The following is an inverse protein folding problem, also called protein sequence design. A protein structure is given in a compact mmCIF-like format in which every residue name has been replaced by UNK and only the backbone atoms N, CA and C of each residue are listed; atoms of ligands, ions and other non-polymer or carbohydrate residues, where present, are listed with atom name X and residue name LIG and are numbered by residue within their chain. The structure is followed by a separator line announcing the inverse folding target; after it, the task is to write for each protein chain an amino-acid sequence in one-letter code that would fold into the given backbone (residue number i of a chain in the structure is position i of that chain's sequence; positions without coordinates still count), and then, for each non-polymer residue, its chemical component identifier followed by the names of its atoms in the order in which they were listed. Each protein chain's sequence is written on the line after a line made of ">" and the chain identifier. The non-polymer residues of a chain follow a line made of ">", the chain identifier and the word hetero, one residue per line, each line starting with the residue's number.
data_IF_703643426525
#
_entry.id   IF_703643426525
#
_cell.length_a   1.000
_cell.length_b   1.000
_cell.length_c   1.000
_cell.angle_alpha   90.00
_cell.angle_beta   90.00
_cell.angle_gamma   90.00
#
_symmetry.space_group_name_H-M   'P 1'
#
loop_
_entity.id
_entity.type
_entity.pdbx_description
1 polymer ?
#
# COMPACT_ATOMS: atom_id res chain seq x y z
N UNK A 1 -16.74 -3.50 7.67
CA UNK A 1 -15.50 -3.49 7.44
C UNK A 1 -14.65 -4.45 7.21
N UNK A 2 -14.20 -3.94 5.66
CA UNK A 2 -13.48 -5.07 5.34
C UNK A 2 -11.81 -5.13 6.20
N UNK A 3 -10.97 -6.63 6.22
CA UNK A 3 -9.64 -6.72 6.59
C UNK A 3 -9.10 -6.11 5.14
N UNK A 4 -7.84 -6.20 5.75
CA UNK A 4 -7.11 -5.99 4.25
C UNK A 4 -6.67 -7.37 3.73
N UNK A 5 -6.04 -7.14 2.13
CA UNK A 5 -5.70 -8.26 1.31
C UNK A 5 -4.47 -8.59 1.83
N UNK A 6 -3.75 -9.85 1.52
CA UNK A 6 -2.25 -10.42 1.81
C UNK A 6 -1.76 -9.12 0.88
N UNK A 7 -2.00 -9.42 -0.46
CA UNK A 7 -1.32 -7.86 -1.19
C UNK A 7 -1.18 -6.66 -0.27
N UNK A 8 -2.28 -6.65 -0.39
CA UNK A 8 -2.06 -4.61 0.65
C UNK A 8 -1.08 -5.00 2.07
N UNK A 9 -1.29 -5.29 2.76
CA UNK A 9 -0.64 -6.12 3.94
C UNK A 9 0.72 -6.23 3.25
N UNK A 10 1.33 -7.01 2.44
CA UNK A 10 2.46 -6.94 1.93
C UNK A 10 3.18 -5.78 1.44
N UNK A 11 1.95 -5.15 0.62
CA UNK A 11 2.77 -4.24 -0.08
C UNK A 11 3.39 -2.77 1.17
N UNK A 12 2.15 -2.66 2.03
CA UNK A 12 2.22 -2.00 3.65
C UNK A 12 3.34 -1.93 4.59
N UNK A 13 3.49 -3.47 4.76
CA UNK A 13 4.75 -3.90 4.98
C UNK A 13 6.16 -3.14 4.52
N UNK A 14 6.15 -3.15 3.32
CA UNK A 14 7.17 -2.97 2.22
C UNK A 14 7.50 -1.54 2.09
N UNK A 15 6.13 -0.78 2.25
CA UNK A 15 6.10 0.94 2.35
C UNK A 15 6.72 1.31 3.80
N UNK A 16 6.71 0.66 4.11
CA UNK A 16 6.71 0.92 5.62
C UNK A 16 8.64 0.42 5.87
N UNK A 17 9.03 -0.22 5.86
CA UNK A 17 10.38 -0.71 5.86
C UNK A 17 10.97 0.16 4.92
N UNK A 18 10.75 0.97 3.77
CA UNK A 18 11.30 2.50 3.38
C UNK A 18 11.55 3.54 4.36
N UNK A 19 11.17 3.29 5.43
CA UNK A 19 11.42 4.46 6.30
C UNK A 19 11.13 3.97 7.58
N UNK A 20 12.75 3.38 8.11
CA UNK A 20 12.81 2.40 9.86
C UNK A 20 12.02 3.11 11.04
N UNK A 21 12.57 4.43 10.68
CA UNK A 21 12.09 5.58 12.09
C UNK A 21 10.59 5.49 11.73
N UNK A 22 9.84 5.69 11.09
CA UNK A 22 8.68 5.71 11.05
C UNK A 22 7.76 4.53 10.84
N UNK A 23 8.79 3.16 10.85
CA UNK A 23 8.30 1.86 10.31
C UNK A 23 7.17 1.98 11.69
N UNK A 24 7.60 1.68 13.22
CA UNK A 24 6.89 0.94 14.39
C UNK A 24 5.47 1.73 14.59
N UNK A 25 5.32 3.02 14.28
CA UNK A 25 4.42 4.14 14.10
C UNK A 25 3.13 3.46 13.41
N UNK A 26 3.80 3.22 12.04
CA UNK A 26 3.37 3.02 10.96
C UNK A 26 2.15 1.78 11.10
N UNK A 27 2.93 0.56 11.69
CA UNK A 27 2.42 -0.78 11.64
C UNK A 27 1.44 -0.52 12.93
N UNK A 28 1.73 0.27 14.11
CA UNK A 28 0.90 0.49 15.47
C UNK A 28 -0.30 0.98 14.49
N UNK A 29 -0.19 1.58 13.98
CA UNK A 29 -1.59 2.63 12.57
C UNK A 29 -2.18 1.06 12.60
N UNK A 30 -1.87 0.42 11.52
CA UNK A 30 -2.25 -1.12 10.82
C UNK A 30 -2.89 -1.43 11.66
N UNK A 31 -2.36 -2.23 12.82
CA UNK A 31 -3.16 -3.28 13.48
C UNK A 31 -4.58 -2.41 14.15
N UNK A 32 -4.91 -1.18 14.06
CA UNK A 32 -6.02 -0.75 14.33
C UNK A 32 -6.92 -0.11 13.19
N UNK A 33 -6.26 0.02 12.05
CA UNK A 33 -6.60 0.15 10.52
C UNK A 33 -8.18 -0.81 9.89
N UNK A 34 -9.05 0.28 9.28
CA UNK A 34 -9.41 -0.67 8.69
C UNK A 34 -10.04 -0.30 7.52
N UNK A 35 -10.23 -1.36 6.21
CA UNK A 35 -10.73 -0.80 5.08
C UNK A 35 -12.20 -0.50 4.97
N UNK A 36 -12.30 0.68 4.93
CA UNK A 36 -13.49 1.37 4.58
C UNK A 36 -14.05 1.14 2.85
N UNK A 37 -13.29 1.28 1.88
CA UNK A 37 -14.13 1.25 0.89
C UNK A 37 -12.67 0.81 -0.48
N UNK A 38 -12.77 -0.04 -1.43
CA UNK A 38 -12.27 -0.22 -2.52
C UNK A 38 -12.59 0.07 -3.86
N UNK A 39 -12.33 0.41 -4.55
CA UNK A 39 -12.37 0.94 -5.87
C UNK A 39 -11.74 0.18 -6.70
N UNK A 40 -11.59 -0.12 -7.97
CA UNK A 40 -10.72 -1.49 -8.93
C UNK A 40 -11.09 0.02 -9.79
N UNK A 41 -10.45 -0.24 -10.96
CA UNK A 41 -10.13 0.87 -12.09
C UNK A 41 -9.14 -0.12 -13.11
N UNK A 42 -9.33 0.79 -14.39
CA UNK A 42 -8.64 0.04 -15.68
C UNK A 42 -7.54 -0.12 -15.11
N UNK A 43 -6.33 0.92 -14.48
CA UNK A 43 -5.52 0.69 -14.54
C UNK A 43 -4.91 0.65 -12.80
N UNK A 44 -5.65 0.02 -11.88
CA UNK A 44 -5.33 -0.56 -10.80
C UNK A 44 -6.17 -0.19 -9.86
N UNK A 45 -5.99 0.08 -8.56
CA UNK A 45 -6.98 0.07 -7.56
C UNK A 45 -6.63 1.18 -6.39
N UNK A 46 -7.84 1.73 -5.54
CA UNK A 46 -7.71 2.19 -4.46
C UNK A 46 -8.22 1.60 -3.39
N UNK A 47 -7.73 1.75 -1.96
CA UNK A 47 -8.19 1.28 -1.03
C UNK A 47 -8.27 2.40 0.13
N UNK A 48 -9.34 2.68 0.51
CA UNK A 48 -9.83 4.03 1.79
C UNK A 48 -9.52 3.27 2.78
N UNK A 49 -8.58 3.73 3.63
CA UNK A 49 -8.33 3.30 4.87
C UNK A 49 -8.58 4.70 6.03
N UNK A 50 -9.31 4.17 7.28
CA UNK A 50 -9.43 4.50 8.29
C UNK A 50 -8.43 4.01 9.80
N UNK A 51 -8.50 4.81 10.19
CA UNK A 51 -7.58 4.71 11.55
C UNK A 51 -8.06 5.53 12.64
N UNK A 52 -8.44 4.68 13.58
CA UNK A 52 -9.41 5.39 15.02
C UNK A 52 -8.31 6.87 15.71
N UNK A 53 -9.34 7.71 16.14
CA UNK A 53 -8.45 9.00 16.39
C UNK A 53 -7.76 8.59 17.23
N UNK A 54 -8.42 7.31 18.24
CA UNK A 54 -7.14 7.56 19.91
C UNK A 54 -6.50 6.70 19.31
N UNK A 55 -5.53 6.31 17.84
CA UNK A 55 -4.04 6.04 18.03
C UNK A 55 -3.41 7.14 17.69
N UNK A 56 -2.66 7.52 18.21
CA UNK A 56 -1.90 8.68 17.73
C UNK A 56 -0.65 8.61 16.51
N UNK A 57 -0.89 9.89 16.00
CA UNK A 57 -0.30 10.18 14.60
C UNK A 57 1.21 10.03 14.58
N UNK A 58 1.67 9.75 13.40
CA UNK A 58 3.04 9.39 13.07
C UNK A 58 3.53 11.43 12.18
N UNK A 59 4.46 11.81 12.51
CA UNK A 59 5.32 12.48 11.84
C UNK A 59 5.97 12.14 10.26
N UNK A 60 5.44 12.02 9.45
CA UNK A 60 5.06 11.66 8.19
C UNK A 60 4.76 12.43 6.98
N UNK A 61 5.97 12.56 5.60
CA UNK A 61 5.12 13.00 4.84
C UNK A 61 3.85 12.90 3.83
N UNK A 62 3.20 13.46 3.37
CA UNK A 62 1.45 13.18 2.92
C UNK A 62 1.91 11.99 1.99
N UNK A 63 2.87 11.61 1.28
CA UNK A 63 2.90 10.48 0.65
C UNK A 63 4.34 9.78 0.84
N UNK A 64 4.25 8.41 0.84
CA UNK A 64 4.74 7.13 0.93
C UNK A 64 4.87 5.81 -0.50
N UNK A 65 5.83 5.50 -0.10
CA UNK A 65 5.91 3.86 -1.24
C UNK A 65 6.40 4.11 -2.71
N UNK A 66 7.45 4.90 -2.75
CA UNK A 66 7.67 5.67 -3.81
C UNK A 66 8.64 4.73 -4.48
N UNK A 67 9.18 3.41 -3.97
CA UNK A 67 9.96 2.36 -4.23
C UNK A 67 9.31 0.92 -3.92
N UNK A 68 8.41 0.67 -3.39
CA UNK A 68 7.19 -0.59 -3.65
C UNK A 68 6.54 -0.75 -4.96
N UNK A 69 6.77 -2.07 -5.03
CA UNK A 69 6.72 -2.07 -6.10
C UNK A 69 6.13 -3.86 -6.55
N UNK A 70 5.41 -4.61 -6.92
CA UNK A 70 5.36 -5.88 -7.50
C UNK A 70 5.16 -6.29 -8.67
N UNK A 71 5.17 -7.78 -9.00
CA UNK A 71 4.96 -8.33 -9.87
C UNK A 71 3.35 -9.25 -9.42
N UNK A 72 2.86 -9.16 -10.47
CA UNK A 72 1.41 -9.53 -10.32
C UNK A 72 0.93 -10.81 -11.48
N UNK A 73 0.87 -11.62 -11.57
CA UNK A 73 0.54 -12.40 -11.95
C UNK A 73 -0.62 -12.45 -13.01
N UNK A 74 -0.48 -12.10 -14.58
CA UNK A 74 -1.24 -11.64 -15.54
C UNK A 74 -1.14 -9.90 -15.28
N UNK A 75 -0.23 -9.18 -14.94
CA UNK A 75 0.39 -7.84 -15.18
C UNK A 75 1.51 -7.74 -15.59
N UNK A 76 1.74 -7.33 -16.90
CA UNK A 76 2.88 -7.45 -18.04
C UNK A 76 4.18 -6.63 -17.34
N UNK A 77 4.36 -5.16 -17.02
CA UNK A 77 5.03 -4.44 -17.06
C UNK A 77 5.28 -4.18 -15.10
N UNK A 78 4.59 -4.92 -14.68
CA UNK A 78 4.38 -4.74 -12.57
C UNK A 78 3.44 -3.56 -12.76
N UNK A 79 3.65 -3.47 -11.31
CA UNK A 79 2.89 -2.84 -10.30
C UNK A 79 3.29 -1.88 -9.27
N UNK A 80 3.19 -0.84 -9.22
CA UNK A 80 3.35 0.63 -8.24
C UNK A 80 2.66 0.52 -7.27
N UNK A 81 2.71 0.89 -5.99
CA UNK A 81 2.14 1.63 -5.33
C UNK A 81 2.67 2.64 -4.21
N UNK A 82 1.34 3.77 -4.03
CA UNK A 82 1.99 4.71 -3.70
C UNK A 82 0.70 4.93 -2.00
N UNK A 83 1.03 5.30 -1.09
CA UNK A 83 0.49 5.14 0.66
C UNK A 83 0.45 6.77 0.29
N UNK A 84 -0.62 7.13 0.44
CA UNK A 84 -1.49 8.71 1.09
C UNK A 84 -1.83 9.02 2.54
N UNK A 85 -1.15 9.70 3.18
CA UNK A 85 -1.15 9.99 4.24
C UNK A 85 -2.07 11.01 4.61
N UNK A 86 -2.63 11.09 5.97
CA UNK A 86 -3.50 12.41 6.01
C UNK A 86 -3.28 12.62 7.52
N UNK A 87 -2.72 13.90 7.40
CA UNK A 87 -2.61 14.16 9.12
C UNK A 87 -2.02 13.38 10.00
N UNK A 88 -0.96 12.71 9.62
CA UNK A 88 -0.06 11.62 10.10
C UNK A 88 -0.45 10.62 9.98
N UNK A 89 -1.85 9.62 9.22
CA UNK A 89 -2.57 8.80 9.44
C UNK A 89 -2.84 7.98 7.76
N UNK A 90 -3.01 6.22 8.23
CA UNK A 90 -2.81 5.83 6.86
C UNK A 90 -4.17 6.43 6.52
N UNK A 91 -4.71 6.61 5.41
CA UNK A 91 -5.32 7.39 4.45
C UNK A 91 -6.26 6.64 3.40
N UNK A 92 -5.07 6.42 1.91
CA UNK A 92 -5.32 5.88 0.74
C UNK A 92 -4.15 5.30 0.48
N UNK A 93 -4.14 3.23 0.01
CA UNK A 93 -3.30 3.11 -0.66
C UNK A 93 -3.92 3.12 -1.96
N UNK A 94 -3.02 3.58 -2.88
CA UNK A 94 -3.17 3.24 -4.23
C UNK A 94 -2.26 2.14 -4.89
N UNK A 95 -2.71 1.52 -5.78
CA UNK A 95 -2.07 0.26 -6.44
C UNK A 95 -2.18 1.12 -8.16
N UNK A 96 -1.40 0.82 -8.94
CA UNK A 96 -1.12 1.11 -10.20
C UNK A 96 -0.55 0.38 -11.28
N UNK A 97 -1.15 0.12 -12.38
CA UNK A 97 0.05 -0.65 -13.54
C UNK A 97 0.97 0.27 -13.77
N UNK A 98 2.27 -0.22 -14.58
CA UNK A 98 3.08 0.10 -15.26
C UNK A 98 3.02 0.56 -16.69
N UNK A 99 1.95 -0.32 -17.36
CA UNK A 99 1.60 -0.58 -18.87
C UNK A 99 -0.06 -0.41 -18.31
N UNK A 100 -0.75 0.27 -20.11
CA UNK A 100 -2.09 0.15 -20.27
C UNK A 100 -2.89 -1.56 -19.87
N UNK A 101 -4.27 -1.34 -19.00
CA UNK A 101 -4.95 -2.00 -18.98
C UNK A 101 -4.61 -3.32 -18.13
N UNK A 102 -4.94 -3.35 -17.16
CA UNK A 102 -4.89 -4.57 -16.07
C UNK A 102 -6.41 -5.02 -16.02
N UNK A 103 -6.54 -6.19 -16.60
CA UNK A 103 -7.92 -6.91 -16.16
C UNK A 103 -7.84 -6.69 -14.56
N UNK A 104 -9.72 -6.84 -14.27
CA UNK A 104 -9.69 -6.30 -13.14
C UNK A 104 -9.26 -7.32 -12.00
N UNK A 105 -8.45 -6.97 -11.43
CA UNK A 105 -7.35 -8.07 -10.24
C UNK A 105 -8.49 -7.60 -9.39
N UNK A 106 -8.48 -9.35 -8.74
CA UNK A 106 -9.03 -10.03 -7.55
C UNK A 106 -8.01 -9.86 -7.02
N UNK A 107 -8.34 -8.88 -6.07
CA UNK A 107 -7.44 -8.94 -4.89
C UNK A 107 -7.14 -9.87 -3.95
N UNK A 108 -8.32 -10.49 -3.87
CA UNK A 108 -8.20 -11.77 -2.70
C UNK A 108 -7.54 -12.99 -3.13
N UNK A 109 -7.62 -12.74 -4.61
CA UNK A 109 -7.16 -14.06 -5.18
C UNK A 109 -6.14 -13.65 -5.97
N UNK A 110 -4.76 -13.27 -5.73
CA UNK A 110 -3.81 -13.19 -6.94
C UNK A 110 -2.75 -13.81 -6.07
N UNK A 111 -1.76 -14.61 -7.25
CA UNK A 111 -0.07 -14.29 -7.09
C UNK A 111 0.35 -13.56 -7.28
N UNK A 112 1.73 -12.92 -6.43
CA UNK A 112 2.18 -11.65 -6.27
C UNK A 112 3.61 -12.26 -5.66
N UNK A 113 4.51 -11.39 -6.60
CA UNK A 113 5.97 -10.61 -5.61
C UNK A 113 6.51 -9.54 -5.11
N UNK A 114 6.02 -9.00 -3.70
CA UNK A 114 6.18 -7.45 -3.41
C UNK A 114 8.12 -7.37 -3.53
N UNK A 115 8.59 -6.19 -3.65
CA UNK A 115 9.69 -5.97 -3.71
C UNK A 115 9.97 -4.39 -3.74
N UNK A 116 10.76 -4.23 -3.19
CA UNK A 116 11.67 -2.94 -3.13
C UNK A 116 12.31 -2.44 -4.27
N UNK A 117 12.23 -1.32 -4.97
CA UNK A 117 13.23 -0.88 -5.95
C UNK A 117 14.84 -0.71 -5.49
N UNK A 118 16.01 -1.18 -6.17
CA UNK A 118 17.41 -1.10 -5.59
C UNK A 118 17.54 -0.01 -5.48
N UNK A 119 17.23 1.29 -5.72
CA UNK A 119 17.79 2.72 -5.40
C UNK A 119 17.47 3.28 -4.69
N UNK A 120 16.52 3.10 -3.96
CA UNK A 120 16.18 3.38 -2.28
C UNK A 120 16.08 2.71 -1.72
N UNK A 121 16.18 1.22 -1.25
CA UNK A 121 16.04 0.13 -0.58
C UNK A 121 17.73 0.03 -0.25
N UNK A 122 18.84 0.54 0.37
CA UNK A 122 20.22 0.32 0.85
C UNK A 122 20.06 0.80 2.28
N UNK A 123 20.27 0.01 3.42
CA UNK A 123 20.22 0.15 4.96
C UNK A 123 21.10 1.57 4.87
#
# INVERSE_FOLDING_TARGET
>A
MSSFTELETAVLGTIFAETPTLAPGLRRQLTRATVTKRVDTEHGFFTDIAVPSDVPPVDAPDVLGHSTHAHVAGVEHGFGFVLFMNEGRLHLLEGYAFGPDVASLDLYNLSFEVYCSPINCTE
#
